data_IF_181779738469
#
_entry.id   IF_181779738469
#
_cell.length_a   1.000
_cell.length_b   1.000
_cell.length_c   1.000
_cell.angle_alpha   90.00
_cell.angle_beta   90.00
_cell.angle_gamma   90.00
#
_symmetry.space_group_name_H-M   'P 1'
#
loop_
_entity.id
_entity.type
_entity.pdbx_description
1 polymer ?
#
# COMPACT_ATOMS: atom_id res chain seq x y z
N UNK A 1 -11.56 -34.04 -17.01
CA UNK A 1 -10.71 -32.95 -17.26
C UNK A 1 -10.84 -32.48 -15.74
N UNK A 2 -9.34 -32.08 -15.25
CA UNK A 2 -9.22 -32.21 -13.64
C UNK A 2 -9.23 -30.69 -13.41
N UNK A 3 -10.15 -30.62 -12.47
CA UNK A 3 -10.10 -28.75 -12.03
C UNK A 3 -9.26 -28.81 -11.48
N UNK A 4 -8.65 -27.23 -11.66
CA UNK A 4 -7.22 -26.76 -11.52
C UNK A 4 -6.82 -25.94 -10.28
N UNK A 5 -5.90 -26.33 -9.86
CA UNK A 5 -5.72 -25.77 -8.35
C UNK A 5 -5.01 -24.32 -8.29
N UNK A 6 -5.65 -23.57 -9.75
CA UNK A 6 -4.38 -22.39 -9.94
C UNK A 6 -4.35 -21.05 -8.71
N UNK A 7 -5.68 -20.55 -8.29
CA UNK A 7 -5.78 -19.54 -7.20
C UNK A 7 -5.06 -19.70 -5.87
N UNK A 8 -4.52 -21.21 -5.69
CA UNK A 8 -3.88 -21.40 -4.38
C UNK A 8 -2.30 -20.69 -4.58
N UNK A 9 -1.86 -21.52 -5.31
CA UNK A 9 -0.51 -21.19 -6.06
C UNK A 9 -0.19 -20.01 -6.53
N UNK A 10 -1.42 -19.28 -6.71
CA UNK A 10 -0.98 -17.67 -7.12
C UNK A 10 -0.69 -16.82 -5.21
N UNK A 11 -1.85 -17.47 -4.66
CA UNK A 11 -2.04 -16.69 -3.25
C UNK A 11 -0.92 -16.76 -2.40
N UNK A 12 -0.22 -18.45 -2.70
CA UNK A 12 1.01 -18.80 -2.32
C UNK A 12 2.50 -18.05 -2.66
N UNK A 13 2.48 -17.94 -3.98
CA UNK A 13 3.51 -16.97 -4.76
C UNK A 13 3.58 -15.56 -3.99
N UNK A 14 2.38 -14.89 -4.06
CA UNK A 14 1.92 -13.43 -3.20
C UNK A 14 2.44 -13.33 -1.86
N UNK A 15 1.60 -14.18 -1.31
CA UNK A 15 2.86 -14.32 0.40
C UNK A 15 4.04 -14.52 0.41
N UNK A 16 4.83 -15.63 -0.49
CA UNK A 16 6.09 -15.86 -0.05
C UNK A 16 6.57 -14.47 -0.87
N UNK A 17 6.10 -13.59 -1.75
CA UNK A 17 6.60 -12.59 -2.17
C UNK A 17 6.92 -11.33 -0.88
N UNK A 18 5.59 -11.63 -0.68
CA UNK A 18 5.48 -10.36 0.65
C UNK A 18 6.49 -10.55 1.39
N UNK A 19 6.30 -11.88 1.93
CA UNK A 19 7.34 -12.01 2.93
C UNK A 19 9.12 -12.13 2.53
N UNK A 20 9.45 -12.11 1.18
CA UNK A 20 10.71 -12.37 0.68
C UNK A 20 11.07 -13.64 1.36
N UNK A 21 10.06 -14.76 1.10
CA UNK A 21 10.82 -16.15 1.24
C UNK A 21 10.62 -16.33 2.63
N UNK A 22 10.31 -15.61 3.55
CA UNK A 22 9.88 -15.77 5.34
C UNK A 22 8.24 -16.41 5.55
N UNK A 23 8.31 -16.86 6.48
CA UNK A 23 6.93 -17.76 7.31
C UNK A 23 5.91 -16.57 7.38
N UNK A 24 6.50 -15.19 8.12
CA UNK A 24 5.67 -14.02 7.49
C UNK A 24 6.25 -12.62 7.38
N UNK A 25 5.60 -11.60 7.39
CA UNK A 25 6.07 -10.27 7.01
C UNK A 25 6.38 -9.87 8.03
N UNK A 26 8.40 -9.67 7.56
CA UNK A 26 9.47 -9.08 8.75
C UNK A 26 8.93 -7.77 9.00
N UNK A 27 8.61 -7.38 10.42
CA UNK A 27 8.22 -6.30 10.65
C UNK A 27 9.58 -5.16 10.41
N UNK A 28 10.93 -5.86 9.84
CA UNK A 28 11.88 -5.14 9.47
C UNK A 28 11.86 -4.53 7.79
N UNK A 29 11.24 -5.05 7.05
CA UNK A 29 10.70 -4.52 5.96
C UNK A 29 9.65 -3.21 5.78
N UNK A 30 10.11 -2.49 5.19
CA UNK A 30 9.65 -1.43 4.58
C UNK A 30 8.54 -1.58 3.72
N UNK A 31 7.57 -1.47 3.22
CA UNK A 31 6.45 -1.74 2.11
C UNK A 31 6.32 0.04 1.38
N UNK A 32 6.28 -0.25 0.24
CA UNK A 32 5.38 0.84 -0.28
C UNK A 32 4.84 0.48 -1.02
N UNK A 33 3.57 1.21 -1.33
CA UNK A 33 2.72 0.77 -2.31
C UNK A 33 2.55 1.75 -3.32
N UNK A 34 2.52 1.50 -4.01
CA UNK A 34 1.68 1.84 -5.94
C UNK A 34 0.45 1.86 -6.22
N UNK A 35 -0.22 2.16 -6.64
CA UNK A 35 -1.48 2.49 -7.05
C UNK A 35 -1.93 3.14 -8.41
N UNK A 36 -2.07 2.70 -9.14
CA UNK A 36 -2.61 3.31 -10.55
C UNK A 36 -3.98 3.84 -10.38
N UNK A 37 -4.89 4.38 -10.82
CA UNK A 37 -6.44 5.19 -10.93
C UNK A 37 -6.59 3.80 -10.83
N UNK A 38 -8.00 3.76 -10.05
CA UNK A 38 -8.95 2.91 -10.02
C UNK A 38 -10.33 3.02 -11.48
N UNK A 39 -10.58 1.98 -12.17
CA UNK A 39 -11.53 1.85 -13.14
C UNK A 39 -12.55 2.67 -12.59
N UNK A 40 -13.11 3.57 -13.20
CA UNK A 40 -14.01 4.45 -12.50
C UNK A 40 -15.67 3.83 -12.38
N UNK A 41 -16.03 2.37 -12.94
CA UNK A 41 -17.16 1.29 -12.82
C UNK A 41 -16.79 0.26 -11.29
N UNK A 42 -15.62 0.09 -11.38
CA UNK A 42 -15.19 -0.44 -10.35
C UNK A 42 -15.11 0.14 -9.28
N UNK A 43 -14.65 1.17 -9.07
CA UNK A 43 -14.16 1.90 -7.82
C UNK A 43 -15.90 2.60 -7.50
N UNK A 44 -17.26 2.09 -8.25
CA UNK A 44 -18.22 2.86 -8.00
C UNK A 44 -18.98 1.75 -7.02
N UNK A 45 -18.75 0.24 -7.03
CA UNK A 45 -18.62 -0.74 -5.95
C UNK A 45 -18.34 -0.69 -4.45
N UNK A 46 -19.06 -0.81 -4.04
CA UNK A 46 -18.65 -0.58 -2.44
C UNK A 46 -17.81 -2.39 -1.91
N UNK A 47 -18.37 -2.79 -2.77
CA UNK A 47 -17.95 -4.53 -2.17
C UNK A 47 -16.39 -4.35 -2.95
N UNK A 48 -15.89 -4.09 -4.05
CA UNK A 48 -14.82 -3.49 -4.49
C UNK A 48 -13.87 -2.88 -3.66
N UNK A 49 -14.27 -1.93 -3.01
CA UNK A 49 -13.54 -0.38 -2.17
C UNK A 49 -13.47 -1.24 -1.00
N UNK A 50 -14.43 -2.07 -0.78
CA UNK A 50 -14.03 -2.72 0.72
C UNK A 50 -13.06 -3.74 0.46
N UNK A 51 -12.75 -4.29 -0.24
CA UNK A 51 -11.42 -5.22 -0.68
C UNK A 51 -10.08 -4.43 -0.19
N UNK A 52 -9.89 -3.36 -0.32
CA UNK A 52 -8.67 -2.61 0.26
C UNK A 52 -9.02 -2.31 1.44
N UNK A 53 -9.39 -2.10 2.25
CA UNK A 53 -8.96 -2.30 3.77
C UNK A 53 -8.33 -2.50 4.13
N UNK A 54 -7.51 -3.84 3.68
CA UNK A 54 -6.13 -4.45 4.84
C UNK A 54 -5.25 -2.93 4.25
N UNK A 55 -4.95 -2.17 3.23
CA UNK A 55 -4.10 -0.99 3.55
C UNK A 55 -4.08 -0.37 4.41
N UNK A 56 -5.18 0.17 5.19
CA UNK A 56 -5.17 0.74 6.79
C UNK A 56 -4.19 0.15 7.43
N UNK A 57 -4.08 -1.46 7.36
CA UNK A 57 -3.45 -2.10 8.55
C UNK A 57 -1.96 -2.32 8.02
N UNK A 58 -1.50 -2.09 7.34
CA UNK A 58 -0.09 -1.75 6.26
C UNK A 58 0.42 -0.94 7.22
N UNK A 59 1.81 -1.34 7.43
CA UNK A 59 2.84 -0.36 8.25
C UNK A 59 3.43 0.13 6.81
N UNK A 60 3.12 0.74 6.11
CA UNK A 60 3.29 1.60 4.58
C UNK A 60 4.81 2.63 5.36
N UNK A 61 6.27 2.45 4.27
CA UNK A 61 6.91 3.55 4.46
C UNK A 61 6.01 4.39 3.65
N UNK A 62 5.76 4.61 2.88
CA UNK A 62 5.27 5.46 1.83
C UNK A 62 3.78 4.94 0.76
N UNK A 63 3.04 5.93 0.56
CA UNK A 63 2.36 5.06 -1.02
C UNK A 63 2.64 6.65 -1.95
N UNK A 64 2.61 5.69 -3.10
CA UNK A 64 2.21 6.98 -4.49
C UNK A 64 0.84 6.29 -4.90
N UNK A 65 0.19 7.34 -5.04
CA UNK A 65 -1.57 7.31 -5.19
C UNK A 65 -1.54 8.05 -7.17
N UNK A 66 -2.05 7.34 -7.34
CA UNK A 66 -1.62 8.12 -9.17
C UNK A 66 -3.53 8.33 -9.58
N UNK A 67 -4.28 8.24 -8.95
CA UNK A 67 -6.03 8.56 -8.12
C UNK A 67 -5.99 9.97 -8.19
N UNK A 68 -6.50 10.76 -9.69
CA UNK A 68 -6.47 12.20 -9.57
C UNK A 68 -7.87 12.78 -8.37
N UNK A 69 -8.63 11.55 -7.98
CA UNK A 69 -9.97 11.34 -7.26
C UNK A 69 -9.92 10.68 -5.84
N UNK A 70 -8.43 10.60 -5.25
CA UNK A 70 -7.81 9.68 -4.38
C UNK A 70 -8.97 10.85 -3.02
N UNK A 71 -8.68 11.79 -2.70
CA UNK A 71 -9.24 12.32 -1.39
C UNK A 71 -10.01 12.35 -1.14
N UNK A 72 -11.34 12.73 -2.15
CA UNK A 72 -12.34 12.35 -2.47
C UNK A 72 -13.57 11.27 -2.37
N UNK A 73 -13.07 10.41 -3.63
CA UNK A 73 -13.77 9.65 -4.52
C UNK A 73 -13.13 8.60 -4.81
N UNK A 74 -11.96 8.35 -4.98
CA UNK A 74 -11.17 7.21 -5.05
C UNK A 74 -11.12 6.34 -3.88
N UNK A 75 -10.44 5.20 -3.64
CA UNK A 75 -10.26 4.18 -2.54
C UNK A 75 -10.20 4.45 -1.63
N UNK A 76 -9.13 5.82 -1.27
CA UNK A 76 -8.15 6.28 -0.38
C UNK A 76 -10.10 6.91 0.38
N UNK A 77 -9.97 8.12 -0.09
CA UNK A 77 -11.04 9.14 0.73
C UNK A 77 -12.47 8.10 1.37
N UNK A 78 -12.48 6.66 0.20
CA UNK A 78 -13.68 6.39 0.90
C UNK A 78 -13.48 5.03 2.18
N UNK A 79 -12.12 4.28 1.94
CA UNK A 79 -11.68 3.78 3.09
C UNK A 79 -10.98 4.54 4.35
N UNK A 80 -10.72 5.79 4.31
CA UNK A 80 -9.84 6.28 4.72
C UNK A 80 -10.52 7.72 5.34
N UNK A 81 -11.35 7.69 5.45
CA UNK A 81 -12.15 8.85 5.64
C UNK A 81 -11.31 10.36 6.70
N UNK A 82 -10.63 9.94 7.35
CA UNK A 82 -10.06 10.98 8.80
C UNK A 82 -8.27 10.25 8.68
N UNK A 83 -8.00 10.21 7.92
CA UNK A 83 -6.20 9.20 8.04
C UNK A 83 -5.32 10.43 8.70
N UNK A 84 -4.55 10.38 9.40
CA UNK A 84 -3.06 10.54 10.18
C UNK A 84 -1.99 10.76 9.14
N UNK A 85 -2.18 10.93 7.95
CA UNK A 85 -1.32 10.66 6.67
C UNK A 85 -0.66 11.62 6.66
N UNK A 86 0.40 12.25 6.71
CA UNK A 86 0.75 13.39 5.53
C UNK A 86 0.61 13.63 4.29
N UNK A 87 -0.74 14.08 3.67
CA UNK A 87 -0.84 14.22 2.58
C UNK A 87 0.07 15.44 1.94
N UNK A 88 0.65 15.05 0.74
CA UNK A 88 2.11 15.28 0.47
C UNK A 88 1.77 15.46 -1.24
N UNK A 89 2.22 16.55 -2.03
CA UNK A 89 2.15 16.29 -3.37
C UNK A 89 3.39 16.85 -3.70
N UNK A 90 3.58 15.74 -4.88
CA UNK A 90 5.07 15.45 -5.20
C UNK A 90 6.08 16.63 -5.26
N UNK A 91 5.55 18.18 -5.76
CA UNK A 91 6.00 19.05 -5.86
C UNK A 91 6.84 19.67 -4.42
N UNK A 92 6.89 19.11 -3.15
CA UNK A 92 7.32 19.18 -2.07
C UNK A 92 8.53 18.44 -2.57
N UNK A 93 8.90 17.53 -3.31
CA UNK A 93 10.20 16.55 -3.77
C UNK A 93 11.08 17.36 -4.33
N UNK A 94 10.36 18.05 -5.09
CA UNK A 94 11.47 19.48 -6.14
C UNK A 94 12.64 20.00 -5.28
N UNK A 95 14.00 19.94 -5.82
CA UNK A 95 15.00 20.26 -4.96
C UNK A 95 14.84 20.37 -3.84
N UNK A 96 14.85 18.92 -2.88
CA UNK A 96 14.84 18.66 -1.99
C UNK A 96 16.74 18.89 -1.63
N UNK A 97 17.45 19.99 -0.79
CA UNK A 97 18.59 20.37 -0.26
C UNK A 97 19.22 19.60 0.94
N UNK A 98 17.90 19.58 1.88
CA UNK A 98 18.69 18.70 3.18
C UNK A 98 17.38 17.87 3.24
N UNK A 99 17.51 16.40 3.18
CA UNK A 99 16.81 15.48 3.30
C UNK A 99 16.31 14.76 4.81
N UNK A 100 17.32 15.46 5.52
CA UNK A 100 16.71 15.27 7.20
C UNK A 100 16.21 15.93 7.85
N UNK A 101 16.36 17.59 7.36
CA UNK A 101 15.73 18.00 7.51
C UNK A 101 13.87 18.11 7.16
N UNK A 102 13.88 17.21 6.07
CA UNK A 102 12.85 17.43 5.39
C UNK A 102 11.73 16.00 5.78
N UNK A 103 12.29 15.10 6.43
CA UNK A 103 12.36 13.87 6.92
C UNK A 103 11.40 14.27 8.35
N UNK A 104 12.23 15.02 9.05
CA UNK A 104 11.99 15.66 10.66
C UNK A 104 10.65 16.83 10.36
N UNK A 105 10.56 17.21 9.66
CA UNK A 105 9.60 18.08 8.94
C UNK A 105 8.43 17.23 8.63
N UNK A 106 8.52 15.98 8.00
CA UNK A 106 7.44 14.95 7.87
C UNK A 106 7.29 14.33 8.63
N UNK A 107 7.72 13.95 9.88
CA UNK A 107 7.76 13.30 10.78
C UNK A 107 8.04 11.53 10.65
N UNK A 108 8.83 11.30 9.15
CA UNK A 108 8.78 10.17 8.96
C UNK A 108 9.98 9.02 9.62
N UNK A 109 10.14 8.20 9.80
CA UNK A 109 9.03 7.08 9.83
C UNK A 109 7.53 6.79 10.56
N UNK A 110 7.98 8.07 11.42
CA UNK A 110 5.96 7.28 12.38
C UNK A 110 4.66 8.10 11.84
N UNK A 111 5.10 8.44 10.91
CA UNK A 111 4.29 8.88 9.90
C UNK A 111 4.40 8.31 8.54
N UNK A 112 3.21 7.84 7.95
CA UNK A 112 3.02 7.37 6.65
C UNK A 112 2.30 8.49 5.41
N UNK A 113 3.10 8.62 4.60
CA UNK A 113 3.47 9.47 3.89
C UNK A 113 2.50 9.15 2.80
N UNK A 114 1.21 9.72 2.32
CA UNK A 114 0.47 9.66 0.98
C UNK A 114 0.61 10.91 0.18
N UNK A 115 1.86 10.29 -0.86
CA UNK A 115 1.70 11.55 -2.24
C UNK A 115 0.90 11.55 -3.13
N UNK A 116 0.32 12.16 -3.28
CA UNK A 116 -1.04 12.23 -4.62
C UNK A 116 -0.10 12.75 -5.30
N UNK A 117 0.43 11.12 -6.24
CA UNK A 117 1.39 11.66 -7.46
C UNK A 117 0.93 11.91 -8.61
N UNK A 118 -0.45 12.09 -8.96
CA UNK A 118 -1.37 12.46 -9.69
C UNK A 118 -1.94 13.73 -9.08
N UNK A 119 -1.89 15.17 -10.32
CA UNK A 119 -2.43 16.11 -9.20
C UNK A 119 -4.00 15.94 -9.06
N UNK A 120 -4.27 16.34 -7.99
CA UNK A 120 -5.83 16.33 -7.72
C UNK A 120 -6.77 17.11 -8.49
N UNK A 121 -7.63 16.41 -8.71
CA UNK A 121 -8.76 17.06 -9.27
C UNK A 121 -9.48 18.29 -8.84
N UNK A 122 -9.28 18.38 -7.26
CA UNK A 122 -10.10 19.47 -6.50
C UNK A 122 -9.23 20.98 -7.11
N UNK A 123 -7.87 20.72 -7.61
CA UNK A 123 -7.07 21.60 -7.73
C UNK A 123 -7.30 22.16 -8.69
N UNK A 124 -8.45 21.79 -9.79
CA UNK A 124 -9.09 22.10 -11.53
C UNK A 124 -7.76 22.03 -12.18
N UNK A 125 -6.89 20.78 -11.94
CA UNK A 125 -6.05 20.39 -12.75
C UNK A 125 -6.60 19.01 -13.57
N UNK A 126 -6.00 19.16 -14.82
CA UNK A 126 -6.94 18.22 -16.15
C UNK A 126 -5.70 17.11 -15.73
N UNK A 127 -6.51 15.84 -15.83
CA UNK A 127 -5.56 14.55 -16.17
C UNK A 127 -5.28 14.54 -17.01
N UNK A 128 -3.58 14.28 -17.11
CA UNK A 128 -3.11 14.41 -18.58
C UNK A 128 -2.67 13.39 -18.91
N UNK A 129 -2.58 12.99 -20.03
CA UNK A 129 -2.20 12.02 -20.62
C UNK A 129 -0.22 11.74 -20.93
N UNK A 130 -0.03 10.26 -20.71
CA UNK A 130 1.91 9.90 -20.83
C UNK A 130 2.54 10.91 -20.76
N UNK A 131 2.38 11.27 -21.96
CA UNK A 131 3.36 12.18 -22.68
C UNK A 131 3.72 13.53 -22.23
N UNK A 132 2.36 14.12 -21.70
CA UNK A 132 2.10 15.32 -20.72
C UNK A 132 2.63 15.35 -19.70
N UNK A 133 2.23 14.14 -19.22
CA UNK A 133 2.56 13.92 -17.24
C UNK A 133 4.35 13.61 -16.96
N UNK A 134 5.04 12.72 -18.14
CA UNK A 134 5.96 12.82 -18.53
C UNK A 134 6.81 14.29 -18.25
N UNK A 135 6.36 15.19 -19.29
CA UNK A 135 7.25 16.59 -19.65
C UNK A 135 6.93 17.42 -18.06
N UNK A 136 5.94 17.33 -17.46
CA UNK A 136 5.62 18.24 -16.86
C UNK A 136 5.85 17.56 -15.03
N UNK A 137 5.40 16.48 -14.64
CA UNK A 137 5.61 15.91 -12.95
C UNK A 137 6.52 14.84 -13.06
N UNK A 138 7.55 14.26 -14.24
CA UNK A 138 8.28 13.35 -14.18
C UNK A 138 9.45 13.61 -13.02
N UNK A 139 9.89 15.35 -13.07
CA UNK A 139 10.98 15.40 -12.11
C UNK A 139 10.74 15.17 -11.18
N UNK A 140 9.28 15.78 -10.56
CA UNK A 140 8.95 15.69 -8.91
C UNK A 140 8.52 14.33 -8.32
N UNK A 141 8.18 13.29 -9.26
CA UNK A 141 8.18 11.71 -8.91
C UNK A 141 9.27 11.30 -8.41
N UNK A 142 10.84 11.54 -9.78
CA UNK A 142 11.77 10.77 -9.38
C UNK A 142 12.24 11.81 -8.22
N UNK A 143 12.38 12.60 -7.60
CA UNK A 143 12.45 13.15 -6.34
C UNK A 143 11.86 12.76 -5.48
N UNK A 144 10.53 12.78 -5.11
CA UNK A 144 9.87 11.92 -4.49
C UNK A 144 9.94 10.40 -3.92
N UNK A 145 10.69 9.61 -5.27
CA UNK A 145 10.82 8.30 -5.36
C UNK A 145 12.03 8.48 -4.65
N UNK A 146 13.16 9.31 -5.06
CA UNK A 146 14.67 9.37 -4.28
C UNK A 146 14.88 9.96 -2.94
N UNK A 147 13.66 10.66 -2.79
CA UNK A 147 14.08 10.63 -1.23
C UNK A 147 13.52 9.41 -0.60
N UNK A 148 12.63 9.07 -0.60
CA UNK A 148 12.24 7.50 -0.05
C UNK A 148 13.28 6.54 0.27
N UNK A 149 14.28 6.61 -1.02
CA UNK A 149 15.29 5.91 -1.38
C UNK A 149 16.50 6.00 -1.06
N UNK A 150 16.20 7.17 0.28
CA UNK A 150 17.63 7.53 1.00
C UNK A 150 17.72 6.91 2.18
N UNK A 151 19.12 6.37 2.72
CA UNK A 151 19.07 5.01 3.72
C UNK A 151 19.06 5.63 5.11
N UNK A 152 18.86 6.61 5.06
CA UNK A 152 18.21 7.23 6.32
C UNK A 152 16.68 7.22 6.26
N UNK A 153 15.93 6.50 5.61
CA UNK A 153 14.69 6.38 5.55
C UNK A 153 14.14 5.11 5.37
N UNK A 154 14.80 4.37 4.48
CA UNK A 154 14.60 2.97 3.90
C UNK A 154 15.92 2.29 3.64
N UNK A 155 16.78 1.76 4.25
CA UNK A 155 17.57 1.10 4.47
C UNK A 155 17.93 0.07 3.69
N UNK A 156 18.84 -0.24 2.86
CA UNK A 156 19.25 -1.41 1.48
C UNK A 156 19.04 -2.58 1.96
N UNK A 157 17.95 -3.31 0.78
CA UNK A 157 17.44 -4.26 0.77
C UNK A 157 16.09 -4.75 2.26
N UNK A 158 15.76 -3.40 2.30
CA UNK A 158 14.48 -3.61 3.37
C UNK A 158 13.06 -2.96 2.88
N UNK A 159 13.18 -2.10 1.51
CA UNK A 159 12.03 -2.05 1.19
C UNK A 159 11.54 -3.41 -0.04
N UNK A 160 10.00 -3.18 0.08
CA UNK A 160 9.29 -3.87 -0.66
C UNK A 160 8.19 -3.33 -1.76
N UNK A 161 8.50 -2.84 -2.61
CA UNK A 161 7.48 -2.08 -3.75
C UNK A 161 6.57 -2.74 -4.14
N UNK A 162 5.32 -2.36 -3.79
CA UNK A 162 3.55 -3.22 -4.17
C UNK A 162 3.44 -2.44 -5.35
N UNK A 163 2.91 -2.98 -6.06
CA UNK A 163 2.25 -2.11 -7.34
C UNK A 163 1.01 -2.48 -7.52
N UNK A 164 -0.16 -1.79 -7.33
CA UNK A 164 -1.56 -2.50 -7.85
C UNK A 164 -2.06 -1.76 -9.24
N UNK A 165 -1.98 -2.48 -9.93
CA UNK A 165 -2.73 -2.35 -11.60
C UNK A 165 -4.46 -2.21 -11.58
N UNK A 166 -4.92 -1.36 -11.54
CA UNK A 166 -6.37 -1.19 -10.67
C UNK A 166 -7.25 -0.37 -12.35
N UNK A 167 -6.37 0.06 -13.34
CA UNK A 167 -7.00 0.32 -14.77
C UNK A 167 -5.47 0.27 -15.72
N UNK A 168 -6.12 0.61 -17.04
CA UNK A 168 -5.32 0.97 -18.50
C UNK A 168 -4.44 2.50 -17.96
N UNK A 169 -4.54 3.24 -16.92
CA UNK A 169 -4.01 4.25 -16.70
C UNK A 169 -2.54 4.21 -15.68
N UNK A 170 -1.80 4.37 -16.54
CA UNK A 170 -0.27 4.21 -16.47
C UNK A 170 0.41 5.49 -16.35
N UNK A 171 -0.17 6.64 -16.13
CA UNK A 171 0.39 7.77 -16.34
C UNK A 171 1.69 8.19 -15.32
N UNK A 172 2.92 8.46 -15.01
CA UNK A 172 3.87 8.26 -14.31
C UNK A 172 3.87 6.98 -13.59
N UNK A 173 3.40 6.41 -13.29
CA UNK A 173 3.99 4.50 -12.55
C UNK A 173 5.02 3.83 -13.44
N UNK A 174 4.64 4.09 -14.53
CA UNK A 174 5.72 3.07 -15.39
C UNK A 174 7.39 4.42 -15.09
N UNK A 175 7.04 5.29 -15.23
CA UNK A 175 8.33 6.04 -14.41
C UNK A 175 8.84 5.73 -12.94
N UNK A 176 7.89 5.66 -12.20
CA UNK A 176 8.15 5.29 -11.09
C UNK A 176 8.43 4.03 -10.27
N UNK A 177 7.69 3.15 -11.58
CA UNK A 177 8.11 1.49 -11.12
C UNK A 177 9.72 1.42 -11.58
N UNK A 178 10.23 2.51 -12.79
CA UNK A 178 11.71 2.35 -13.51
C UNK A 178 12.33 3.12 -12.29
N UNK A 179 12.12 4.06 -11.71
CA UNK A 179 13.33 4.16 -10.30
C UNK A 179 13.42 3.54 -8.94
N UNK A 180 11.87 2.54 -9.14
CA UNK A 180 12.20 1.55 -8.09
C UNK A 180 13.49 0.30 -8.72
N UNK A 181 12.99 0.01 -9.49
CA UNK A 181 13.74 -0.95 -10.27
C UNK A 181 15.07 -0.45 -9.93
N UNK A 182 15.50 0.26 -10.47
CA UNK A 182 17.02 1.14 -10.98
C UNK A 182 17.28 0.76 -9.89
N UNK A 183 16.78 1.06 -8.49
CA UNK A 183 17.25 1.06 -6.80
C UNK A 183 17.45 -0.05 -5.94
N UNK A 184 15.95 -0.55 -6.06
CA UNK A 184 15.97 -2.39 -5.44
C UNK A 184 15.94 -3.07 -5.68
N UNK A 185 16.04 -3.27 -7.85
CA UNK A 185 15.72 -4.38 -8.05
C UNK A 185 14.53 -5.44 -8.43
N UNK A 186 14.41 -5.77 -9.35
CA UNK A 186 13.04 -6.83 -9.57
C UNK A 186 12.85 -7.85 -8.61
N UNK A 187 13.47 -7.98 -7.60
CA UNK A 187 13.22 -8.75 -6.55
C UNK A 187 12.19 -8.56 -5.47
N UNK A 188 12.52 -7.03 -5.10
CA UNK A 188 11.72 -6.17 -4.37
C UNK A 188 10.98 -5.66 -4.79
N UNK A 189 10.26 -5.49 -6.10
CA UNK A 189 9.14 -5.46 -6.43
C UNK A 189 7.53 -6.87 -6.64
N UNK A 190 6.68 -6.22 -6.27
CA UNK A 190 5.30 -7.20 -6.52
C UNK A 190 4.50 -6.49 -7.42
N UNK A 191 4.31 -6.63 -8.61
CA UNK A 191 3.15 -6.08 -9.24
C UNK A 191 1.94 -6.57 -9.38
N UNK A 192 0.49 -6.63 -9.03
CA UNK A 192 -0.53 -7.48 -8.88
C UNK A 192 -1.21 -6.51 -10.02
N UNK A 193 -2.45 -7.50 -10.84
CA UNK A 193 -3.17 -7.02 -11.08
C UNK A 193 -4.60 -8.58 -11.14
N UNK A 194 -5.57 -7.79 -10.97
CA UNK A 194 -7.00 -8.74 -10.84
C UNK A 194 -7.17 -8.85 -12.36
N UNK A 195 -6.81 -8.14 -13.53
CA UNK A 195 -7.51 -8.25 -14.73
C UNK A 195 -6.09 -8.52 -15.67
N UNK A 196 -6.25 -9.88 -16.27
CA UNK A 196 -5.12 -10.04 -17.55
C UNK A 196 -4.73 -9.12 -18.38
N UNK A 197 -5.89 -8.74 -18.91
CA UNK A 197 -5.68 -7.36 -19.69
C UNK A 197 -5.01 -6.16 -19.07
N UNK A 198 -5.23 -5.88 -18.18
CA UNK A 198 -4.72 -4.53 -17.67
C UNK A 198 -2.86 -4.91 -17.63
N UNK A 199 -2.88 -6.29 -17.26
CA UNK A 199 -1.38 -6.82 -17.08
C UNK A 199 -0.73 -6.56 -18.51
N UNK A 200 -1.37 -7.48 -19.38
CA UNK A 200 -0.85 -7.68 -20.82
C UNK A 200 -0.18 -6.21 -21.57
N UNK A 201 -1.19 -5.05 -21.18
CA UNK A 201 -1.18 -3.93 -21.80
C UNK A 201 0.04 -3.11 -20.78
N UNK A 202 -0.01 -3.26 -19.32
CA UNK A 202 0.75 -2.46 -18.87
C UNK A 202 3.09 -3.23 -19.32
N UNK A 203 2.66 -4.86 -19.52
CA UNK A 203 3.85 -5.36 -20.00
C UNK A 203 4.15 -4.86 -21.41
N UNK A 204 3.52 -5.09 -22.03
CA UNK A 204 4.03 -4.52 -23.68
C UNK A 204 4.71 -3.08 -23.59
N UNK A 205 3.74 -1.80 -22.49
CA UNK A 205 4.62 -1.01 -22.50
C UNK A 205 5.66 -0.74 -21.56
N UNK A 206 6.53 -1.53 -20.36
CA UNK A 206 7.65 -1.89 -19.94
C UNK A 206 8.38 -2.41 -21.07
N UNK A 207 8.01 -3.64 -21.38
CA UNK A 207 9.08 -4.41 -22.46
C UNK A 207 9.05 -3.10 -23.61
N UNK A 208 8.43 -2.76 -24.23
CA UNK A 208 8.97 -1.57 -25.98
C UNK A 208 9.40 -0.74 -25.16
N UNK A 209 9.49 -0.09 -23.88
CA UNK A 209 10.56 1.17 -23.86
C UNK A 209 11.70 0.80 -22.94
N UNK A 210 12.27 -0.09 -22.34
CA UNK A 210 13.40 -0.34 -21.69
C UNK A 210 13.70 -1.51 -22.00
N UNK A 211 13.25 -2.19 -22.56
CA UNK A 211 13.61 -3.65 -22.78
C UNK A 211 13.93 -4.76 -22.04
N UNK A 212 13.61 -4.32 -20.58
CA UNK A 212 13.35 -5.32 -19.32
C UNK A 212 13.19 -6.43 -20.21
N UNK A 213 13.46 -7.35 -19.35
CA UNK A 213 13.42 -9.08 -18.94
C UNK A 213 11.99 -9.39 -18.88
N UNK A 214 11.08 -9.84 -19.54
CA UNK A 214 10.13 -10.33 -19.87
C UNK A 214 9.50 -11.47 -18.76
N UNK A 215 10.80 -12.22 -18.45
CA UNK A 215 10.87 -12.96 -17.36
C UNK A 215 10.60 -12.19 -16.31
N UNK A 216 11.97 -11.14 -15.58
CA UNK A 216 11.43 -10.54 -14.40
C UNK A 216 10.62 -10.03 -13.84
N UNK A 217 9.91 -9.51 -15.18
CA UNK A 217 8.52 -8.83 -15.17
C UNK A 217 7.41 -10.34 -14.66
N UNK A 218 7.21 -11.12 -14.70
CA UNK A 218 6.32 -12.06 -15.04
C UNK A 218 6.52 -12.83 -13.95
N UNK A 219 8.18 -12.79 -13.06
CA UNK A 219 8.67 -13.61 -12.01
C UNK A 219 8.30 -12.56 -10.51
N UNK A 220 7.93 -10.78 -10.88
CA UNK A 220 7.35 -10.13 -9.79
C UNK A 220 5.99 -10.21 -10.06
N UNK A 221 5.19 -10.70 -11.01
CA UNK A 221 3.52 -10.36 -10.77
C UNK A 221 3.24 -11.52 -10.75
N UNK A 222 1.76 -10.86 -10.39
CA UNK A 222 0.74 -11.85 -9.47
C UNK A 222 -0.50 -11.34 -10.22
N UNK A 223 -1.17 -12.21 -10.91
CA UNK A 223 -2.35 -11.55 -12.20
C UNK A 223 -2.93 -12.77 -11.94
N UNK A 224 -4.23 -12.67 -11.92
CA UNK A 224 -5.65 -12.93 -11.41
C UNK A 224 -6.22 -13.37 -10.51
N UNK A 225 -5.49 -12.75 -9.74
CA UNK A 225 -6.35 -13.12 -8.07
C UNK A 225 -7.34 -12.09 -8.08
N UNK A 226 -8.69 -12.11 -7.41
CA UNK A 226 -9.55 -11.06 -7.38
C UNK A 226 -9.37 -10.31 -6.31
N UNK A 227 -9.38 -8.89 -6.14
CA UNK A 227 -9.20 -8.09 -4.70
C UNK A 227 -8.86 -8.53 -3.52
N UNK A 228 -10.19 -9.45 -3.64
CA UNK A 228 -10.69 -10.11 -1.88
C UNK A 228 -10.06 -11.25 -2.11
N UNK A 229 -9.15 -11.98 -2.71
CA UNK A 229 -8.39 -12.85 -2.21
C UNK A 229 -6.50 -12.42 -2.35
N UNK A 230 -6.91 -11.25 -2.80
CA UNK A 230 -5.65 -10.44 -2.63
C UNK A 230 -5.84 -9.78 -1.22
N UNK A 231 -6.73 -8.90 -0.68
CA UNK A 231 -6.36 -8.99 0.83
C UNK A 231 -6.65 -9.97 2.09
N UNK A 232 -6.91 -10.99 1.68
CA UNK A 232 -6.93 -12.51 2.74
C UNK A 232 -5.48 -12.67 2.63
N UNK A 233 -4.84 -12.86 1.19
CA UNK A 233 -3.30 -12.84 1.52
C UNK A 233 -2.47 -12.41 2.21
N UNK A 234 -2.82 -10.51 2.19
CA UNK A 234 -2.16 -9.64 2.74
C UNK A 234 -2.54 -9.54 4.28
N UNK A 235 -4.11 -9.70 4.88
CA UNK A 235 -4.28 -9.94 6.44
C UNK A 235 -3.61 -10.83 6.85
N UNK A 236 -3.30 -12.26 5.92
CA UNK A 236 -1.97 -13.44 6.30
C UNK A 236 -1.03 -12.89 7.05
N UNK A 237 -0.37 -12.38 5.76
CA UNK A 237 1.04 -11.84 5.75
C UNK A 237 1.54 -10.60 6.96
N UNK A 238 0.31 -9.74 7.35
CA UNK A 238 0.43 -9.04 8.64
C UNK A 238 -0.03 -9.35 9.85
N UNK A 239 -0.17 -10.77 9.61
CA UNK A 239 -0.54 -11.59 11.14
C UNK A 239 -1.72 -10.89 11.60
N UNK A 240 -2.72 -10.12 10.55
CA UNK A 240 -3.95 -10.04 10.96
C UNK A 240 -5.19 -11.03 10.78
N UNK A 241 -5.19 -11.67 12.21
CA UNK A 241 -6.16 -12.68 12.25
C UNK A 241 -7.76 -12.07 12.77
N UNK A 242 -8.23 -12.65 11.86
CA UNK A 242 -9.86 -12.25 12.12
C UNK A 242 -10.16 -12.21 13.67
N UNK A 243 -10.01 -11.80 14.91
CA UNK A 243 -10.19 -11.63 15.69
C UNK A 243 -12.13 -12.09 16.06
N UNK A 244 -12.28 -12.42 15.33
CA UNK A 244 -13.67 -13.26 15.59
C UNK A 244 -13.95 -14.57 16.89
N UNK A 245 -12.88 -14.87 17.12
CA UNK A 245 -12.68 -16.09 18.17
C UNK A 245 -11.70 -15.99 19.28
N UNK A 246 -10.77 -14.84 19.48
CA UNK A 246 -10.09 -14.86 20.61
C UNK A 246 -10.70 -14.89 22.10
N UNK A 247 -10.48 -16.05 22.60
CA UNK A 247 -11.15 -16.09 23.60
C UNK A 247 -9.99 -16.29 24.89
N UNK A 248 -10.43 -15.78 25.88
CA UNK A 248 -9.49 -15.42 26.88
C UNK A 248 -10.29 -16.15 28.25
N UNK A 249 -9.47 -17.64 28.67
CA UNK A 249 -9.55 -17.96 29.79
C UNK A 249 -9.96 -17.79 30.97
N UNK A 250 -10.73 -17.80 31.60
CA UNK A 250 -11.36 -16.61 32.88
C UNK A 250 -10.87 -17.62 34.00
N UNK A 251 -10.78 -17.12 35.68
CA UNK A 251 -10.14 -18.52 36.69
C UNK A 251 -11.31 -19.13 36.98
N UNK A 252 -12.48 -19.58 36.44
CA UNK A 252 -13.34 -20.77 36.38
C UNK A 252 -13.12 -21.41 35.60
N UNK A 253 -12.67 -21.22 34.46
CA UNK A 253 -12.64 -22.17 33.27
C UNK A 253 -13.73 -22.07 31.90
N UNK A 254 -14.23 -21.18 32.33
CA UNK A 254 -15.08 -20.60 31.41
C UNK A 254 -14.23 -19.52 30.32
N UNK A 255 -14.39 -19.87 28.94
CA UNK A 255 -14.16 -18.81 28.10
C UNK A 255 -14.76 -17.40 27.65
N UNK A 256 -14.42 -16.68 27.06
CA UNK A 256 -14.98 -14.86 27.08
C UNK A 256 -14.25 -14.60 25.71
N UNK A 257 -15.09 -14.27 24.79
CA UNK A 257 -14.87 -13.82 23.51
C UNK A 257 -14.09 -12.09 23.76
N UNK A 258 -13.13 -11.87 23.50
CA UNK A 258 -12.08 -10.34 23.81
C UNK A 258 -13.45 -9.30 23.16
N UNK A 259 -13.35 -9.09 22.42
CA UNK A 259 -14.55 -8.23 21.88
C UNK A 259 -15.56 -7.98 23.06
N UNK A 260 -16.14 -8.40 23.91
CA UNK A 260 -17.15 -8.18 24.76
C UNK A 260 -16.84 -7.18 25.87
N UNK A 261 -15.40 -6.96 25.67
CA UNK A 261 -15.13 -5.98 27.33
C UNK A 261 -14.71 -4.53 26.96
N UNK A 262 -13.86 -4.12 25.40
CA UNK A 262 -13.15 -2.98 24.73
C UNK A 262 -14.04 -2.01 24.92
N UNK A 263 -15.67 -2.63 24.69
CA UNK A 263 -16.40 -1.08 25.39
C UNK A 263 -16.91 -0.65 25.96
N UNK A 264 -16.77 -1.28 27.82
CA UNK A 264 -16.89 -1.25 28.73
C UNK A 264 -15.81 -0.81 29.68
N UNK A 265 -14.51 -0.72 29.15
CA UNK A 265 -13.30 -0.25 29.82
C UNK A 265 -13.28 1.66 29.55
N UNK A 266 -14.06 2.08 28.77
CA UNK A 266 -14.19 3.50 28.17
C UNK A 266 -15.01 4.04 29.04
N UNK A 267 -15.73 3.60 29.90
CA UNK A 267 -17.00 4.00 30.29
C UNK A 267 -17.19 4.10 32.19
N UNK A 268 -15.92 3.31 32.85
CA UNK A 268 -15.82 3.39 33.94
C UNK A 268 -15.28 4.18 34.74
N UNK A 269 -14.00 5.09 34.16
CA UNK A 269 -13.70 6.21 34.53
C UNK A 269 -14.41 7.92 35.48
N UNK A 270 -15.23 7.38 36.56
CA UNK A 270 -15.67 8.19 36.85
C UNK A 270 -15.39 7.70 38.50
N UNK A 271 -14.75 8.40 39.36
CA UNK A 271 -14.45 8.87 40.87
C UNK A 271 -14.33 7.49 41.52
N UNK A 272 -13.44 6.85 41.94
CA UNK A 272 -13.70 5.99 42.86
C UNK A 272 -11.99 6.76 43.83
N UNK A 273 -11.90 7.71 44.58
CA UNK A 273 -10.89 7.99 45.53
C UNK A 273 -10.78 7.25 46.79
N UNK A 274 -9.50 6.25 46.49
CA UNK A 274 -9.30 4.98 47.33
C UNK A 274 -8.37 5.97 48.49
N UNK A 275 -9.85 6.04 49.82
CA UNK A 275 -8.86 6.39 51.07
C UNK A 275 -8.57 5.19 51.81
N UNK A 276 -7.70 4.65 52.30
CA UNK A 276 -6.82 3.97 52.68
C UNK A 276 -5.17 4.27 53.30
N UNK A 277 -4.90 4.16 54.56
CA UNK A 277 -3.40 4.37 54.97
C UNK A 277 -2.53 5.63 54.95
N UNK A 278 -2.66 6.32 56.03
CA UNK A 278 -1.87 6.88 56.72
C UNK A 278 -2.01 6.65 58.48
N UNK A 279 -0.81 5.49 58.84
CA UNK A 279 -0.86 5.16 60.43
C UNK A 279 -1.57 4.17 60.93
#
# INVERSE_FOLDING_TARGET
MPHSPLPEKKAEKLFQKMCMGQQALDKSLLPILVLTKPDDNKIKSQAWVDSFKFIRLGNWACVFDFDDCSYEQGIIGRIFPKVRALVISEDKFKFVENVVQLRDDLQCPEKVIWDYSNERKELEKVHKGRKEWNYEYSSSIKGAVQFFQQRCLIPKKRAIVILFLLSNDFAGVVETLYEHVGHFSWKHIVIIADDTEIYENFSHIIESERSYDRTELASSSIVGLSWKEVSSVFEEAMGIEDDSDCKIPTSSGATINCQSKISRATKGYKNTQCHCMRK
#
